data_IF_078993993352
#
_entry.id   IF_078993993352
#
_cell.length_a   1.000
_cell.length_b   1.000
_cell.length_c   1.000
_cell.angle_alpha   90.00
_cell.angle_beta   90.00
_cell.angle_gamma   90.00
#
_symmetry.space_group_name_H-M   'P 1'
#
loop_
_entity.id
_entity.type
_entity.pdbx_description
1 polymer ?
#
# COMPACT_ATOMS: atom_id res chain seq x y z
N UNK A 1 -19.05 17.50 13.02
CA UNK A 1 -18.34 16.36 13.47
C UNK A 1 -18.56 14.54 13.41
N UNK A 2 -20.14 14.45 14.55
CA UNK A 2 -20.52 13.16 14.36
C UNK A 2 -20.76 12.41 12.76
N UNK A 3 -21.14 13.58 12.21
CA UNK A 3 -22.16 13.17 10.50
C UNK A 3 -21.00 12.23 9.69
N UNK A 4 -19.24 12.78 10.38
CA UNK A 4 -18.59 12.37 9.07
C UNK A 4 -18.08 10.72 9.64
N UNK A 5 -18.26 9.98 10.70
CA UNK A 5 -18.21 9.36 11.26
C UNK A 5 -19.17 7.80 10.95
N UNK A 6 -20.68 8.72 10.98
CA UNK A 6 -21.69 7.62 10.73
C UNK A 6 -21.76 6.86 9.29
N UNK A 7 -21.37 7.94 8.29
CA UNK A 7 -20.87 7.49 6.67
C UNK A 7 -19.71 6.41 6.69
N UNK A 8 -18.92 6.72 7.48
CA UNK A 8 -17.60 5.39 7.64
C UNK A 8 -18.10 4.10 8.06
N UNK A 9 -19.61 4.18 8.51
CA UNK A 9 -19.83 2.36 9.08
C UNK A 9 -20.84 1.86 8.41
N UNK A 10 -21.64 2.60 7.31
CA UNK A 10 -22.54 1.87 5.96
C UNK A 10 -21.38 1.09 4.73
N UNK A 11 -20.83 1.36 4.92
CA UNK A 11 -19.35 0.97 3.83
C UNK A 11 -18.67 -0.06 4.08
N UNK A 12 -18.93 -0.82 5.32
CA UNK A 12 -18.11 -1.85 5.74
C UNK A 12 -18.53 -3.53 5.36
N UNK A 13 -19.28 -3.63 4.51
CA UNK A 13 -19.85 -4.44 3.75
C UNK A 13 -19.51 -5.15 2.54
N UNK A 14 -18.36 -5.74 2.22
CA UNK A 14 -18.11 -6.65 0.71
C UNK A 14 -17.24 -5.68 0.01
N UNK A 15 -16.43 -5.12 -0.07
CA UNK A 15 -15.07 -4.21 -1.17
C UNK A 15 -13.77 -4.08 -0.27
N UNK A 16 -13.07 -4.65 -0.88
CA UNK A 16 -11.46 -4.44 -0.80
C UNK A 16 -11.08 -2.82 -0.75
N UNK A 17 -10.55 -2.40 0.72
CA UNK A 17 -10.62 -1.40 0.55
C UNK A 17 -9.61 -0.67 -0.19
N UNK A 18 -9.96 -0.03 -1.30
CA UNK A 18 -9.20 0.84 -2.43
C UNK A 18 -8.66 1.92 -1.81
N UNK A 19 -7.14 2.07 -1.33
CA UNK A 19 -6.27 2.85 -0.96
C UNK A 19 -6.76 3.94 -1.61
N UNK A 20 -7.38 4.76 -2.58
CA UNK A 20 -7.63 6.04 -2.77
C UNK A 20 -7.97 7.12 -1.74
N UNK A 21 -7.38 7.73 -1.09
CA UNK A 21 -7.64 8.46 -0.38
C UNK A 21 -7.17 10.32 -0.26
N UNK A 22 -7.50 11.14 0.26
CA UNK A 22 -7.60 12.42 -0.23
C UNK A 22 -6.28 12.69 0.06
N UNK A 23 -5.44 13.34 -1.22
CA UNK A 23 -4.19 13.67 -1.32
C UNK A 23 -4.16 15.22 -0.03
N UNK A 24 -3.03 15.09 0.96
CA UNK A 24 -2.60 15.83 1.20
C UNK A 24 -0.69 16.64 0.78
N UNK A 25 -1.22 17.99 1.68
CA UNK A 25 -0.01 18.60 1.91
C UNK A 25 0.68 17.72 2.81
N UNK A 26 2.27 18.53 2.03
CA UNK A 26 3.13 18.08 3.00
C UNK A 26 2.94 17.78 5.08
N UNK A 27 2.05 19.34 5.50
CA UNK A 27 2.03 19.40 6.91
C UNK A 27 1.24 18.90 7.18
N UNK A 28 -0.04 18.34 6.61
CA UNK A 28 -1.47 17.67 6.61
C UNK A 28 -1.05 16.19 6.83
N UNK A 29 0.11 15.89 5.62
CA UNK A 29 0.39 14.22 5.84
C UNK A 29 1.30 14.21 7.20
N UNK A 30 2.34 15.25 7.42
CA UNK A 30 3.14 14.67 8.38
C UNK A 30 1.92 14.98 9.73
N UNK A 31 0.69 15.96 10.11
CA UNK A 31 -0.24 15.54 10.96
C UNK A 31 -1.02 14.57 11.29
N UNK A 32 -1.19 13.87 9.84
CA UNK A 32 -1.56 12.43 9.92
C UNK A 32 -0.72 11.41 10.31
N UNK A 33 0.37 11.73 10.09
CA UNK A 33 1.78 10.59 10.52
C UNK A 33 0.98 10.86 12.31
N UNK A 34 0.99 11.75 13.03
CA UNK A 34 0.60 11.65 14.21
C UNK A 34 -0.62 11.42 14.96
N UNK A 35 -0.99 11.37 14.04
CA UNK A 35 -3.03 10.87 14.19
C UNK A 35 -2.34 9.38 14.34
N UNK A 36 -2.10 8.69 12.84
CA UNK A 36 -2.24 7.66 12.66
C UNK A 36 -1.27 6.72 14.00
N UNK A 37 -0.34 7.16 14.20
CA UNK A 37 0.53 6.75 15.40
C UNK A 37 -0.11 6.52 17.01
N UNK A 38 -1.30 7.46 17.23
CA UNK A 38 -2.40 7.26 17.62
C UNK A 38 -3.06 6.97 18.45
N UNK A 39 -3.63 6.02 17.39
CA UNK A 39 -4.58 5.53 16.66
C UNK A 39 -4.28 3.88 16.52
N UNK A 40 -2.51 3.53 15.94
CA UNK A 40 -2.17 2.34 15.85
C UNK A 40 -2.06 1.64 17.27
N UNK A 41 -3.04 0.46 17.13
CA UNK A 41 -2.32 -0.83 18.70
C UNK A 41 -1.95 -1.79 17.89
N UNK A 42 -0.56 -2.27 18.66
CA UNK A 42 0.14 -3.30 18.39
C UNK A 42 -0.17 -4.74 18.86
N UNK A 43 0.10 -5.77 18.63
CA UNK A 43 0.16 -6.90 19.05
C UNK A 43 1.57 -7.07 19.91
N UNK A 44 1.60 -8.13 20.59
CA UNK A 44 3.32 -8.07 21.14
C UNK A 44 3.49 -9.22 20.35
N UNK A 45 2.76 -10.34 19.85
CA UNK A 45 2.64 -11.46 19.32
C UNK A 45 3.15 -11.12 17.65
N UNK A 46 4.34 -11.46 17.08
CA UNK A 46 4.40 -11.20 16.05
C UNK A 46 4.44 -12.26 14.89
N UNK A 47 3.84 -12.40 14.06
CA UNK A 47 3.25 -13.01 12.88
C UNK A 47 3.77 -13.27 11.52
N UNK A 48 3.37 -13.96 10.73
CA UNK A 48 4.02 -14.37 9.49
C UNK A 48 3.42 -13.49 8.24
N UNK A 49 4.61 -12.88 7.73
CA UNK A 49 4.55 -12.31 6.40
C UNK A 49 3.13 -12.83 5.17
N UNK A 50 2.90 -14.27 5.18
CA UNK A 50 1.77 -14.48 4.83
C UNK A 50 0.84 -13.63 4.25
N UNK A 51 0.32 -12.91 5.06
CA UNK A 51 -0.79 -12.14 4.71
C UNK A 51 -0.25 -11.11 3.35
N UNK A 52 1.09 -10.50 3.69
CA UNK A 52 1.14 -9.68 2.60
C UNK A 52 1.61 -10.21 1.36
N UNK A 53 2.01 -11.23 1.17
CA UNK A 53 1.97 -12.25 -0.12
C UNK A 53 0.84 -12.55 -0.41
N UNK A 54 -0.20 -13.18 0.11
CA UNK A 54 -1.15 -13.09 -0.50
C UNK A 54 -1.95 -11.52 -0.92
N UNK A 55 -1.87 -11.00 -0.01
CA UNK A 55 -2.49 -9.31 -0.80
C UNK A 55 -1.84 -8.78 -1.94
N UNK A 56 -0.69 -8.61 -1.87
CA UNK A 56 0.34 -8.44 -3.22
C UNK A 56 0.23 -9.29 -4.13
N UNK A 57 0.05 -10.40 -4.18
CA UNK A 57 -0.36 -11.85 -4.79
C UNK A 57 -1.72 -11.02 -5.69
N UNK A 58 -2.16 -11.09 -5.22
CA UNK A 58 -4.09 -11.05 -5.44
C UNK A 58 -3.70 -9.54 -6.16
N UNK A 59 -3.27 -8.22 -5.84
CA UNK A 59 -2.82 -6.90 -6.32
C UNK A 59 -2.54 -7.42 -7.91
N UNK A 60 -1.33 -8.00 -7.84
CA UNK A 60 -0.75 -8.36 -9.25
C UNK A 60 -1.53 -8.99 -10.11
N UNK A 61 -2.06 -10.02 -9.56
CA UNK A 61 -2.92 -10.82 -10.72
C UNK A 61 -4.12 -10.11 -11.16
N UNK A 62 -4.91 -9.30 -10.81
CA UNK A 62 -5.52 -8.04 -10.92
C UNK A 62 -4.99 -7.28 -12.28
N UNK A 63 -3.62 -6.79 -11.87
CA UNK A 63 -3.12 -6.24 -12.22
C UNK A 63 -2.88 -7.24 -14.13
N UNK A 64 -2.80 -8.13 -14.10
CA UNK A 64 -1.75 -9.24 -14.61
C UNK A 64 -3.57 -9.16 -15.78
N UNK A 65 -4.16 -9.43 -15.24
CA UNK A 65 -5.55 -9.88 -16.20
C UNK A 65 -6.09 -8.21 -16.96
N UNK A 66 -5.34 -7.27 -16.18
CA UNK A 66 -6.09 -6.10 -17.20
C UNK A 66 -4.84 -5.51 -17.99
N UNK A 67 -3.84 -5.99 -18.09
CA UNK A 67 -2.74 -6.17 -18.93
C UNK A 67 -2.90 -7.05 -20.16
N UNK A 68 -3.06 -8.70 -19.83
CA UNK A 68 -3.44 -9.00 -20.83
C UNK A 68 -4.87 -8.33 -21.66
N UNK A 69 -5.66 -8.34 -20.90
CA UNK A 69 -7.39 -7.53 -21.58
C UNK A 69 -6.59 -6.03 -22.71
N UNK A 70 -5.88 -5.35 -21.80
CA UNK A 70 -5.15 -4.11 -23.30
C UNK A 70 -4.14 -4.97 -23.96
N UNK A 71 -3.52 -6.20 -23.92
CA UNK A 71 -2.78 -6.12 -24.81
C UNK A 71 -3.75 -7.22 -25.85
N UNK A 72 -4.84 -8.10 -25.51
CA UNK A 72 -5.41 -8.52 -26.57
C UNK A 72 -6.52 -7.46 -27.21
N UNK A 73 -6.49 -6.21 -26.81
CA UNK A 73 -7.24 -5.24 -27.42
C UNK A 73 -6.40 -4.39 -28.49
N UNK A 74 -5.16 -4.31 -27.74
CA UNK A 74 -4.44 -3.62 -29.37
C UNK A 74 -3.72 -4.43 -30.42
N UNK A 75 -3.79 -5.71 -30.05
CA UNK A 75 -3.71 -6.90 -31.18
C UNK A 75 -5.03 -6.92 -32.29
N UNK A 76 -5.88 -6.28 -31.73
CA UNK A 76 -7.06 -6.12 -32.67
C UNK A 76 -7.45 -4.67 -33.51
N UNK A 77 -6.44 -3.94 -33.46
CA UNK A 77 -6.51 -2.56 -33.59
C UNK A 77 -6.81 -1.27 -32.49
N UNK A 78 -7.69 -1.85 -31.70
CA UNK A 78 -9.21 -0.85 -30.38
C UNK A 78 -7.70 0.16 -30.07
N UNK A 79 -8.40 1.50 -29.72
CA UNK A 79 -8.17 2.51 -29.08
C UNK A 79 -7.60 2.10 -28.02
N UNK A 80 -6.25 2.42 -27.46
CA UNK A 80 -6.12 2.81 -26.16
C UNK A 80 -5.96 3.80 -25.72
N UNK A 81 -6.11 3.63 -24.31
CA UNK A 81 -5.70 4.72 -23.22
C UNK A 81 -3.96 5.41 -23.51
N UNK A 82 -3.85 6.76 -23.25
CA UNK A 82 -2.52 7.01 -22.76
C UNK A 82 -1.95 5.60 -22.03
N UNK A 83 -2.75 6.09 -20.57
CA UNK A 83 -2.51 4.93 -19.69
C UNK A 83 -2.52 3.71 -19.72
N UNK A 84 -3.21 3.51 -20.57
CA UNK A 84 -2.96 1.64 -21.25
C UNK A 84 -2.10 1.18 -21.54
N UNK A 85 -1.33 2.44 -23.24
CA UNK A 85 0.12 1.98 -23.32
C UNK A 85 1.23 1.99 -22.42
N UNK A 86 0.89 2.76 -21.62
CA UNK A 86 2.43 3.35 -20.58
C UNK A 86 2.09 1.92 -19.69
N UNK A 87 0.90 1.10 -19.38
CA UNK A 87 0.57 -0.52 -18.52
C UNK A 87 1.85 -1.43 -19.42
N UNK A 88 0.89 -1.56 -20.63
CA UNK A 88 1.61 -2.32 -21.78
C UNK A 88 3.22 -2.39 -21.80
N UNK A 89 3.61 -0.80 -21.89
CA UNK A 89 5.20 -0.69 -22.30
C UNK A 89 5.72 -1.05 -20.49
N UNK A 90 5.69 -1.27 -19.53
CA UNK A 90 6.13 -1.01 -18.40
C UNK A 90 5.66 -2.17 -17.44
N UNK A 91 4.79 -2.75 -17.83
CA UNK A 91 4.31 -4.06 -16.90
C UNK A 91 5.92 -5.13 -16.42
N UNK A 92 6.46 -5.28 -17.10
CA UNK A 92 7.51 -5.94 -16.72
C UNK A 92 8.40 -5.51 -15.75
N UNK A 93 8.28 -4.14 -15.44
CA UNK A 93 8.77 -3.37 -14.32
C UNK A 93 8.24 -3.60 -13.11
N UNK A 94 6.65 -4.18 -13.51
CA UNK A 94 6.21 -4.02 -12.06
C UNK A 94 6.59 -5.69 -11.59
N UNK A 95 6.27 -6.71 -12.65
CA UNK A 95 6.32 -8.16 -12.50
C UNK A 95 7.92 -8.20 -12.08
N UNK A 96 9.07 -7.56 -12.21
CA UNK A 96 10.20 -7.49 -11.66
C UNK A 96 9.82 -6.95 -9.99
N UNK A 97 9.11 -5.88 -10.19
CA UNK A 97 9.57 -5.47 -8.55
C UNK A 97 8.24 -6.94 -7.84
N UNK A 98 7.72 -7.32 -8.18
CA UNK A 98 6.81 -8.55 -7.82
C UNK A 98 7.73 -9.61 -7.53
N UNK A 99 8.32 -10.38 -8.34
CA UNK A 99 9.22 -10.96 -7.82
C UNK A 99 10.74 -10.79 -6.52
N UNK A 100 10.85 -9.82 -6.73
CA UNK A 100 11.75 -9.30 -5.60
C UNK A 100 11.56 -9.20 -4.51
N UNK A 101 10.12 -8.05 -4.67
CA UNK A 101 9.57 -8.29 -3.31
C UNK A 101 9.19 -9.65 -2.41
N UNK A 102 8.54 -10.81 -3.43
CA UNK A 102 8.75 -12.25 -2.89
C UNK A 102 9.61 -12.71 -2.33
N UNK A 103 10.85 -12.37 -3.26
CA UNK A 103 11.84 -13.26 -2.55
C UNK A 103 12.25 -12.77 -1.50
N UNK A 104 12.26 -11.24 -1.36
CA UNK A 104 12.65 -11.04 -0.07
C UNK A 104 11.66 -11.11 1.15
N UNK A 105 10.23 -11.48 1.14
CA UNK A 105 9.26 -11.50 2.16
C UNK A 105 9.94 -13.05 2.90
N UNK A 106 10.27 -13.73 1.88
CA UNK A 106 11.01 -15.55 2.18
C UNK A 106 12.05 -15.30 2.65
N UNK A 107 12.46 -13.84 2.82
CA UNK A 107 13.87 -14.51 4.29
C UNK A 107 13.25 -14.03 5.40
N UNK A 108 14.18 -14.66 6.60
CA UNK A 108 13.87 -14.35 7.90
C UNK A 108 14.00 -13.19 8.12
N UNK A 109 14.83 -12.06 7.82
CA UNK A 109 14.56 -10.93 7.97
C UNK A 109 12.81 -10.12 8.75
N UNK A 110 12.33 -10.34 7.48
CA UNK A 110 10.88 -9.88 7.70
C UNK A 110 10.06 -10.41 8.59
N UNK A 111 10.22 -12.04 9.06
CA UNK A 111 9.64 -13.12 9.78
C UNK A 111 9.53 -11.92 11.25
N UNK A 112 8.37 -11.77 11.87
CA UNK A 112 8.47 -11.35 12.84
C UNK A 112 8.01 -9.76 13.05
N UNK A 113 7.33 -9.04 12.70
CA UNK A 113 7.04 -7.53 12.65
C UNK A 113 5.78 -7.40 13.72
N UNK A 114 5.37 -6.58 14.40
CA UNK A 114 4.45 -6.09 14.81
C UNK A 114 3.15 -6.20 14.11
N UNK A 115 2.13 -6.40 14.60
CA UNK A 115 1.00 -7.01 13.75
C UNK A 115 -0.20 -5.61 14.64
N UNK A 116 -1.08 -5.10 14.15
CA UNK A 116 -1.83 -4.19 14.23
C UNK A 116 -3.07 -5.25 14.75
N UNK A 117 -3.97 -4.34 15.83
CA UNK A 117 -4.85 -4.96 16.69
C UNK A 117 -6.11 -4.48 16.51
N UNK A 118 -6.50 -3.21 15.98
CA UNK A 118 -6.80 -2.45 15.35
C UNK A 118 -7.06 -1.47 14.01
N UNK A 119 -7.74 -0.97 13.48
CA UNK A 119 -8.15 -0.57 12.52
C UNK A 119 -8.45 -1.39 11.26
N UNK A 120 -8.80 -0.97 10.25
CA UNK A 120 -9.03 -1.83 8.74
C UNK A 120 -7.83 -2.82 8.06
N UNK A 121 -6.47 -2.32 8.36
CA UNK A 121 -5.21 -3.52 8.44
C UNK A 121 -5.11 -4.20 9.35
N UNK A 122 -6.03 -4.78 10.84
CA UNK A 122 -6.04 -5.18 11.63
C UNK A 122 -5.73 -6.69 11.57
N UNK A 123 -4.37 -6.95 11.87
CA UNK A 123 -3.34 -8.39 11.38
C UNK A 123 -2.68 -8.37 9.98
N UNK A 124 -1.85 -6.97 9.96
CA UNK A 124 -1.08 -6.80 8.94
C UNK A 124 0.01 -6.38 9.42
N UNK A 125 1.21 -6.14 9.19
CA UNK A 125 2.22 -5.50 10.14
C UNK A 125 2.11 -3.98 10.06
N UNK A 126 2.68 -3.15 11.35
CA UNK A 126 2.07 -1.69 11.55
C UNK A 126 3.01 -1.12 10.14
N UNK A 127 4.47 -1.38 9.85
CA UNK A 127 4.80 -0.65 8.70
C UNK A 127 4.20 -1.07 7.67
N UNK A 128 3.60 -1.69 7.08
CA UNK A 128 2.88 -1.75 5.84
C UNK A 128 1.82 -0.95 6.00
N UNK A 129 1.28 -0.71 7.28
CA UNK A 129 -0.12 0.41 7.12
C UNK A 129 0.25 1.85 7.41
N UNK A 130 2.14 2.34 7.74
CA UNK A 130 2.27 3.37 7.70
C UNK A 130 2.86 3.58 6.26
N UNK A 131 3.45 2.92 4.99
CA UNK A 131 3.44 2.75 4.44
C UNK A 131 2.72 3.04 2.77
N UNK A 132 1.38 2.01 3.52
CA UNK A 132 0.07 2.46 2.36
C UNK A 132 -0.55 3.62 2.93
N UNK A 133 -0.66 4.15 4.25
CA UNK A 133 -1.33 5.62 4.35
C UNK A 133 -0.46 6.55 3.69
N UNK A 134 1.37 6.25 4.02
CA UNK A 134 2.16 7.40 2.93
C UNK A 134 1.52 7.61 1.57
N UNK A 135 1.63 6.53 0.68
CA UNK A 135 1.38 5.63 -0.51
C UNK A 135 0.02 6.60 -1.33
N UNK A 136 -1.10 6.34 -0.03
CA UNK A 136 -2.38 6.62 -0.50
C UNK A 136 -2.63 8.07 -0.59
N UNK A 137 -2.02 8.87 0.22
CA UNK A 137 -2.03 10.21 0.35
C UNK A 137 -1.01 11.34 -0.76
N UNK A 138 -0.36 10.72 -0.66
CA UNK A 138 0.84 11.03 -1.72
C UNK A 138 0.24 10.70 -3.24
N UNK A 139 -0.51 9.55 -3.70
CA UNK A 139 -1.03 9.25 -4.83
C UNK A 139 0.83 8.39 -5.50
N UNK A 140 1.42 8.20 -4.75
CA UNK A 140 2.46 7.15 -4.85
C UNK A 140 4.20 8.00 -5.31
N UNK A 141 3.66 9.42 -5.15
CA UNK A 141 4.54 10.15 -5.11
C UNK A 141 5.55 10.25 -4.00
N UNK A 142 6.64 9.25 -3.68
CA UNK A 142 7.35 9.09 -2.59
C UNK A 142 8.72 9.45 -2.48
N UNK A 143 9.11 10.56 -1.94
CA UNK A 143 10.32 11.46 -1.90
C UNK A 143 11.01 10.88 -0.63
N UNK A 144 12.02 10.77 -0.56
CA UNK A 144 13.17 10.58 0.70
C UNK A 144 12.78 11.26 2.27
N UNK A 145 12.70 12.62 1.22
CA UNK A 145 12.39 14.08 2.80
C UNK A 145 11.25 13.87 3.15
N UNK A 146 10.23 13.62 2.70
CA UNK A 146 8.68 13.35 2.99
C UNK A 146 8.33 11.54 3.91
N UNK A 147 9.26 10.79 3.12
CA UNK A 147 9.42 9.75 4.06
C UNK A 147 10.14 9.45 5.12
N UNK A 148 10.63 10.54 5.25
CA UNK A 148 12.29 10.38 6.54
C UNK A 148 11.11 11.29 7.50
N UNK A 149 10.26 12.39 7.29
CA UNK A 149 9.80 13.42 8.22
C UNK A 149 8.24 12.76 8.86
N UNK A 150 7.87 11.84 8.06
CA UNK A 150 6.23 11.16 8.19
C UNK A 150 6.65 10.23 9.57
N UNK A 151 7.72 9.45 9.05
CA UNK A 151 8.44 8.11 9.59
C UNK A 151 8.66 8.79 11.53
N UNK A 152 9.46 9.87 11.56
CA UNK A 152 9.68 10.64 12.34
C UNK A 152 8.38 11.24 13.08
N UNK A 153 7.73 11.85 12.59
CA UNK A 153 5.94 12.20 12.94
C UNK A 153 5.29 11.11 13.58
N UNK A 154 5.29 10.21 12.86
CA UNK A 154 4.70 9.21 13.22
C UNK A 154 5.52 8.37 14.77
N UNK A 155 7.13 8.64 14.88
CA UNK A 155 7.90 8.06 16.33
C UNK A 155 7.52 8.83 17.26
N UNK A 156 7.57 10.11 17.13
CA UNK A 156 6.85 11.33 18.37
C UNK A 156 5.75 10.59 19.33
N UNK A 157 5.28 9.66 18.71
CA UNK A 157 3.69 8.80 19.77
C UNK A 157 4.18 7.65 20.08
N UNK A 158 4.43 6.76 18.67
CA UNK A 158 5.31 5.32 19.02
C UNK A 158 6.19 5.09 17.96
N UNK A 159 7.22 4.77 18.85
CA UNK A 159 8.80 4.28 18.59
C UNK A 159 7.97 3.01 17.81
N UNK A 160 9.28 2.97 16.52
CA UNK A 160 8.86 1.98 15.49
C UNK A 160 10.66 0.96 16.37
N UNK A 161 10.39 -0.26 15.89
CA UNK A 161 11.45 -1.09 16.32
C UNK A 161 12.26 -1.32 15.01
N UNK A 162 13.84 -1.70 15.06
CA UNK A 162 14.52 -1.25 14.03
C UNK A 162 14.56 -2.12 12.94
N UNK A 163 13.71 -3.51 13.18
CA UNK A 163 12.99 -4.36 12.20
C UNK A 163 11.64 -3.66 11.50
N UNK A 164 10.73 -2.63 11.88
CA UNK A 164 9.82 -1.85 11.28
C UNK A 164 10.42 -0.86 10.72
N UNK A 165 11.60 -0.18 11.09
CA UNK A 165 12.34 0.89 10.35
C UNK A 165 13.05 0.18 8.65
N UNK A 166 13.77 -0.82 9.03
CA UNK A 166 14.20 -1.84 8.08
C UNK A 166 13.18 -2.61 7.18
N UNK A 167 12.00 -2.65 7.43
CA UNK A 167 11.18 -2.96 6.73
C UNK A 167 10.25 -2.35 6.10
N UNK A 168 10.60 -0.70 6.23
CA UNK A 168 9.84 0.41 4.95
C UNK A 168 10.10 0.58 4.10
N UNK A 169 10.90 -0.09 3.23
CA UNK A 169 11.24 0.08 2.23
C UNK A 169 10.37 -1.09 1.28
N UNK A 170 10.55 -2.26 2.10
CA UNK A 170 9.31 -3.18 0.97
C UNK A 170 8.20 -2.97 1.29
N UNK A 171 8.31 -2.16 2.40
CA UNK A 171 6.38 -2.11 2.60
C UNK A 171 5.93 -1.02 2.23
N UNK A 172 6.62 -0.40 1.40
CA UNK A 172 6.30 0.69 0.12
C UNK A 172 6.47 -0.22 -1.12
N UNK A 173 6.95 -0.94 -1.35
CA UNK A 173 7.40 -1.57 -2.51
C UNK A 173 5.52 -2.13 -2.85
N UNK A 174 5.38 -2.86 -1.95
CA UNK A 174 4.17 -3.69 -1.62
C UNK A 174 2.89 -2.70 -1.46
N UNK A 175 2.90 -1.53 -0.88
CA UNK A 175 2.26 -0.29 -1.45
C UNK A 175 1.49 0.42 -2.60
N UNK A 176 3.07 0.53 -3.38
CA UNK A 176 3.00 1.14 -4.47
C UNK A 176 2.72 0.51 -5.47
N UNK A 177 3.09 -1.26 -5.48
CA UNK A 177 2.01 -1.91 -6.32
C UNK A 177 0.60 -2.05 -6.09
N UNK A 178 -0.03 -2.04 -4.51
CA UNK A 178 -1.77 -1.89 -4.97
C UNK A 178 -2.33 -0.50 -5.00
N UNK A 179 -1.38 0.44 -4.88
CA UNK A 179 -1.89 1.77 -5.92
C UNK A 179 -1.57 2.00 -7.43
N UNK A 180 -0.44 1.01 -8.07
CA UNK A 180 -1.02 0.71 -9.36
C UNK A 180 -2.01 -0.31 -9.78
N UNK A 181 -2.45 -1.02 -8.90
CA UNK A 181 -3.77 -1.95 -9.39
C UNK A 181 -4.88 -0.96 -9.31
N UNK A 182 -5.05 -0.07 -8.30
CA UNK A 182 -6.20 0.88 -8.26
C UNK A 182 -5.85 1.85 -9.42
N UNK A 183 -4.76 2.35 -9.88
CA UNK A 183 -4.64 2.93 -11.23
C UNK A 183 -5.47 2.61 -12.15
N UNK A 184 -4.53 1.21 -12.35
CA UNK A 184 -4.67 0.26 -12.99
C UNK A 184 -6.92 -0.20 -13.55
N UNK A 185 -7.06 -0.39 -12.61
CA UNK A 185 -8.64 -0.61 -12.19
C UNK A 185 -9.32 0.56 -12.89
N UNK A 186 -8.96 1.71 -13.07
CA UNK A 186 -9.50 2.87 -13.77
C UNK A 186 -9.48 3.26 -15.20
N UNK A 187 -8.77 2.75 -15.55
CA UNK A 187 -8.35 2.41 -16.63
C UNK A 187 -9.27 1.96 -17.62
N UNK A 188 -9.93 1.35 -16.71
CA UNK A 188 -11.66 0.83 -17.81
C UNK A 188 -12.75 1.33 -16.94
#
# INVERSE_FOLDING_TARGET
MADLISNRTKILNDNVYDIKDVLLKKEELLSHGVLLAQNHRIEKKKRSTKVLIKRMDKNFDDIFEIYKYLNALANVGGDLSPASEWLLDNFYKIEEQVKDVRQSLKTDRFVKLPNLVNSYLKGYPRAYAIALELVSHTDGRVEEETLIDFAKMYQNNQILSISEIWSLSLMIRIALIENIRIICGNIY
#
